data_IF_564312713901
#
_entry.id   IF_564312713901
#
_cell.length_a   1.000
_cell.length_b   1.000
_cell.length_c   1.000
_cell.angle_alpha   90.00
_cell.angle_beta   90.00
_cell.angle_gamma   90.00
#
_symmetry.space_group_name_H-M   'P 1'
#
loop_
_entity.id
_entity.type
_entity.pdbx_description
1 polymer ?
#
# COMPACT_ATOMS: atom_id res chain seq x y z
N UNK A 1 -82.77 48.55 -44.88
CA UNK A 1 -81.80 48.86 -46.28
C UNK A 1 -80.02 48.75 -46.22
N UNK A 2 -79.89 47.29 -46.20
CA UNK A 2 -78.25 46.65 -45.96
C UNK A 2 -78.03 46.74 -47.17
N UNK A 3 -76.42 48.00 -46.87
CA UNK A 3 -75.41 47.75 -48.24
C UNK A 3 -74.43 46.84 -47.96
N UNK A 4 -74.58 45.45 -48.73
CA UNK A 4 -73.52 44.55 -49.45
C UNK A 4 -72.47 45.06 -50.06
N UNK A 5 -71.05 44.80 -49.12
CA UNK A 5 -69.61 45.51 -50.06
C UNK A 5 -69.26 44.28 -50.79
N UNK A 6 -68.67 44.84 -52.23
CA UNK A 6 -68.13 44.06 -53.54
C UNK A 6 -67.25 43.33 -52.99
N UNK A 7 -66.95 42.08 -52.95
CA UNK A 7 -65.70 41.38 -52.38
C UNK A 7 -65.35 41.05 -53.76
N UNK A 8 -63.93 41.38 -53.95
CA UNK A 8 -62.74 41.33 -55.24
C UNK A 8 -61.94 40.13 -55.49
N UNK A 9 -62.20 38.92 -56.30
CA UNK A 9 -61.88 37.45 -55.93
C UNK A 9 -60.16 37.23 -55.43
N UNK A 10 -59.84 36.55 -54.65
CA UNK A 10 -58.58 36.49 -54.55
C UNK A 10 -57.59 36.13 -55.62
N UNK A 11 -57.69 35.44 -56.46
CA UNK A 11 -57.52 35.02 -58.06
C UNK A 11 -56.62 35.99 -58.47
N UNK A 12 -57.15 37.56 -58.09
CA UNK A 12 -56.37 38.50 -59.17
C UNK A 12 -55.50 39.03 -58.21
N UNK A 13 -55.05 38.80 -56.96
CA UNK A 13 -54.28 39.30 -56.43
C UNK A 13 -53.04 38.53 -56.41
N UNK A 14 -52.74 36.77 -56.59
CA UNK A 14 -51.65 36.45 -56.83
C UNK A 14 -51.14 36.73 -58.16
N UNK A 15 -51.67 36.93 -59.22
CA UNK A 15 -51.27 37.73 -60.66
C UNK A 15 -50.77 38.36 -60.65
N UNK A 16 -51.39 39.34 -60.01
CA UNK A 16 -50.30 41.03 -59.46
C UNK A 16 -49.08 41.06 -59.34
N UNK A 17 -48.87 39.99 -57.80
CA UNK A 17 -48.06 39.91 -57.51
C UNK A 17 -46.84 39.19 -58.14
N UNK A 18 -47.21 38.27 -59.38
CA UNK A 18 -46.44 37.24 -60.46
C UNK A 18 -45.82 38.86 -61.11
N UNK A 19 -46.79 39.55 -61.70
CA UNK A 19 -46.40 40.95 -62.68
C UNK A 19 -45.35 41.90 -61.91
N UNK A 20 -45.63 42.00 -60.57
CA UNK A 20 -44.52 42.88 -59.86
C UNK A 20 -43.18 42.01 -60.18
N UNK A 21 -43.28 40.42 -59.48
CA UNK A 21 -41.55 40.20 -59.43
C UNK A 21 -41.51 40.09 -61.24
N UNK A 22 -42.02 39.77 -62.00
CA UNK A 22 -41.71 39.82 -63.27
C UNK A 22 -41.10 40.70 -63.96
N UNK A 23 -41.70 41.90 -63.23
CA UNK A 23 -41.66 43.69 -63.63
C UNK A 23 -40.01 44.03 -62.75
N UNK A 24 -39.55 43.07 -61.87
CA UNK A 24 -38.49 43.66 -61.14
C UNK A 24 -37.12 42.94 -61.85
N UNK A 25 -37.47 41.74 -62.18
CA UNK A 25 -36.49 40.75 -62.80
C UNK A 25 -35.60 41.09 -64.39
N UNK A 26 -36.70 42.26 -64.88
CA UNK A 26 -36.02 42.71 -65.91
C UNK A 26 -35.69 44.27 -65.66
N UNK A 27 -35.05 44.43 -64.45
CA UNK A 27 -34.64 45.70 -64.29
C UNK A 27 -32.86 45.43 -64.11
N UNK A 28 -32.32 46.28 -65.22
CA UNK A 28 -31.18 45.84 -65.62
C UNK A 28 -29.51 45.92 -64.09
N UNK A 29 -30.49 46.17 -63.59
CA UNK A 29 -29.57 45.78 -62.17
C UNK A 29 -29.55 44.63 -61.37
N UNK A 30 -30.78 44.07 -61.79
CA UNK A 30 -31.03 42.71 -61.24
C UNK A 30 -29.84 41.68 -61.39
N UNK A 31 -29.27 41.37 -62.85
CA UNK A 31 -28.53 40.68 -62.76
C UNK A 31 -26.91 40.55 -62.11
N UNK A 32 -26.91 42.16 -61.97
CA UNK A 32 -25.30 42.44 -61.67
C UNK A 32 -25.58 41.93 -59.82
N UNK A 33 -26.61 42.47 -59.05
CA UNK A 33 -26.88 42.10 -57.68
C UNK A 33 -27.07 40.88 -57.30
N UNK A 34 -27.56 39.55 -58.51
CA UNK A 34 -27.55 38.16 -58.46
C UNK A 34 -26.50 38.04 -58.47
N UNK A 35 -25.13 38.25 -59.75
CA UNK A 35 -23.79 37.91 -59.71
C UNK A 35 -23.01 38.43 -58.80
N UNK A 36 -23.21 39.58 -57.74
CA UNK A 36 -22.83 39.94 -56.92
C UNK A 36 -22.72 39.19 -55.88
N UNK A 37 -24.01 38.71 -55.82
CA UNK A 37 -24.70 37.42 -54.22
C UNK A 37 -24.16 36.24 -54.77
N UNK A 38 -23.86 35.91 -56.41
CA UNK A 38 -22.83 34.41 -56.06
C UNK A 38 -21.55 34.85 -56.32
N UNK A 39 -21.05 35.93 -56.55
CA UNK A 39 -19.81 36.13 -56.55
C UNK A 39 -19.32 35.94 -54.93
N UNK A 40 -19.90 36.40 -54.16
CA UNK A 40 -19.91 36.73 -52.33
C UNK A 40 -20.05 34.97 -51.88
N UNK A 41 -20.87 34.35 -52.42
CA UNK A 41 -20.71 33.19 -51.56
C UNK A 41 -20.21 31.93 -52.29
N UNK A 42 -19.40 32.56 -53.59
CA UNK A 42 -18.19 31.79 -54.07
C UNK A 42 -17.04 31.96 -53.20
N UNK A 43 -16.72 33.24 -52.96
CA UNK A 43 -15.42 33.74 -52.33
C UNK A 43 -15.99 33.07 -50.77
N UNK A 44 -16.89 32.59 -50.10
CA UNK A 44 -16.96 32.61 -48.93
C UNK A 44 -16.76 30.59 -49.02
N UNK A 45 -17.33 30.11 -49.83
CA UNK A 45 -17.10 28.82 -50.53
C UNK A 45 -15.43 28.50 -50.04
N UNK A 46 -14.63 29.36 -50.97
CA UNK A 46 -13.14 29.75 -51.25
C UNK A 46 -12.54 29.30 -50.07
N UNK A 47 -12.84 30.48 -49.11
CA UNK A 47 -12.64 30.44 -48.24
C UNK A 47 -12.23 29.29 -46.96
N UNK A 48 -13.61 29.24 -46.79
CA UNK A 48 -13.62 27.62 -45.79
C UNK A 48 -13.00 26.68 -46.54
N UNK A 49 -12.88 26.58 -47.91
CA UNK A 49 -11.93 25.40 -48.55
C UNK A 49 -10.56 25.58 -48.04
N UNK A 50 -10.19 26.90 -48.38
CA UNK A 50 -8.51 27.01 -47.66
C UNK A 50 -8.40 27.09 -46.45
N UNK A 51 -9.01 26.90 -45.45
CA UNK A 51 -8.96 26.55 -44.54
C UNK A 51 -9.01 24.89 -44.02
N UNK A 52 -9.83 24.36 -44.79
CA UNK A 52 -9.57 22.97 -44.81
C UNK A 52 -8.35 22.18 -45.30
N UNK A 53 -7.87 22.91 -45.88
CA UNK A 53 -6.83 22.24 -46.40
C UNK A 53 -5.42 22.44 -45.91
N UNK A 54 -5.55 24.19 -44.85
CA UNK A 54 -4.51 24.79 -44.30
C UNK A 54 -4.70 24.26 -42.71
N UNK A 55 -4.40 22.95 -42.86
CA UNK A 55 -4.42 23.11 -40.96
C UNK A 55 -2.49 22.85 -40.74
N UNK A 56 -2.53 23.84 -39.44
CA UNK A 56 -1.12 23.41 -39.54
C UNK A 56 -1.03 22.28 -38.81
N UNK A 57 0.79 21.58 -39.06
CA UNK A 57 1.21 20.22 -38.83
C UNK A 57 0.75 20.46 -37.49
N UNK A 58 -0.09 19.29 -36.89
CA UNK A 58 0.00 19.05 -35.38
C UNK A 58 0.86 19.28 -34.78
N UNK A 59 1.28 20.10 -33.79
CA UNK A 59 2.40 20.16 -33.21
C UNK A 59 2.74 18.35 -32.83
N UNK A 60 3.79 17.73 -33.42
CA UNK A 60 4.37 16.45 -32.98
C UNK A 60 4.64 16.49 -31.60
N UNK A 61 3.86 16.35 -30.78
CA UNK A 61 3.53 16.19 -29.38
C UNK A 61 4.35 14.39 -30.07
N UNK A 62 5.66 14.29 -29.44
CA UNK A 62 6.14 13.23 -29.48
C UNK A 62 5.16 12.24 -28.93
N UNK A 63 5.19 11.36 -29.66
CA UNK A 63 4.09 9.91 -29.03
C UNK A 63 5.47 9.05 -28.48
N UNK A 64 5.77 9.61 -27.27
CA UNK A 64 6.16 8.39 -26.79
C UNK A 64 5.22 7.23 -26.97
N UNK A 65 5.53 6.68 -27.86
CA UNK A 65 4.86 4.78 -27.70
C UNK A 65 5.38 5.12 -26.41
N UNK A 66 4.38 4.44 -26.21
CA UNK A 66 4.50 3.40 -24.76
C UNK A 66 5.11 2.54 -24.93
N UNK A 67 6.54 2.93 -24.61
CA UNK A 67 7.28 1.55 -24.68
C UNK A 67 6.97 0.45 -23.77
N UNK A 68 6.26 -0.34 -24.20
CA UNK A 68 5.88 -1.57 -23.46
C UNK A 68 6.48 -1.81 -22.31
N UNK A 69 6.20 -1.23 -20.63
CA UNK A 69 6.25 -1.68 -19.55
C UNK A 69 7.80 -2.12 -19.62
N UNK A 70 8.57 -0.59 -19.56
CA UNK A 70 10.15 -0.34 -19.55
C UNK A 70 10.17 -1.05 -17.96
N UNK A 71 10.44 -2.03 -17.57
CA UNK A 71 10.60 -2.71 -16.84
C UNK A 71 11.48 -1.86 -15.99
N UNK A 72 10.84 -1.32 -14.78
CA UNK A 72 11.48 -0.42 -14.16
C UNK A 72 13.29 -1.25 -13.78
N UNK A 73 14.10 -0.24 -14.74
CA UNK A 73 15.30 -1.36 -15.01
C UNK A 73 16.12 -0.44 -13.04
N UNK A 74 15.80 -0.80 -12.19
CA UNK A 74 16.47 -0.66 -11.00
C UNK A 74 18.12 -0.66 -11.22
N UNK A 75 18.36 -1.77 -11.82
CA UNK A 75 19.78 -2.19 -11.94
C UNK A 75 20.90 -0.86 -12.14
N UNK A 76 20.39 0.62 -12.69
CA UNK A 76 21.53 1.67 -12.00
C UNK A 76 21.47 2.31 -11.04
N UNK A 77 20.26 2.27 -10.02
CA UNK A 77 20.32 2.66 -8.75
C UNK A 77 20.40 1.92 -7.75
N UNK A 78 20.77 0.28 -8.23
CA UNK A 78 21.76 -0.70 -7.61
C UNK A 78 23.10 -0.41 -7.47
N UNK A 79 23.18 -0.10 -8.57
CA UNK A 79 25.30 0.07 -9.17
C UNK A 79 25.42 1.63 -8.52
N UNK A 80 24.79 2.53 -8.52
CA UNK A 80 25.39 3.25 -7.70
C UNK A 80 25.18 3.31 -6.40
N UNK A 81 24.94 1.78 -5.86
CA UNK A 81 25.43 2.06 -4.19
C UNK A 81 25.06 3.49 -3.41
N UNK A 82 24.17 3.85 -3.63
CA UNK A 82 23.52 5.19 -2.80
C UNK A 82 23.46 4.78 -1.20
N UNK A 83 23.58 3.53 -0.63
CA UNK A 83 23.25 3.54 0.65
C UNK A 83 24.76 2.82 1.36
N UNK A 84 25.85 3.02 0.24
CA UNK A 84 27.11 2.21 0.23
C UNK A 84 27.51 1.06 0.24
N UNK A 85 28.62 0.03 0.30
CA UNK A 85 28.53 -1.11 -0.16
C UNK A 85 28.97 -2.13 0.75
N UNK A 86 28.18 -2.87 1.02
CA UNK A 86 28.34 -3.94 2.53
C UNK A 86 29.64 -4.74 1.97
N UNK A 87 30.80 -4.51 2.88
CA UNK A 87 32.34 -5.27 2.45
C UNK A 87 31.92 -6.55 2.73
N UNK A 88 31.59 -7.40 1.73
CA UNK A 88 31.49 -9.09 1.84
C UNK A 88 33.11 -9.64 2.51
N UNK A 89 33.05 -9.75 3.51
CA UNK A 89 33.67 -10.34 4.52
C UNK A 89 33.84 -11.68 3.89
N UNK A 90 34.99 -12.28 4.76
CA UNK A 90 35.50 -14.02 3.95
C UNK A 90 34.02 -14.56 4.39
N UNK A 91 33.45 -15.72 3.27
CA UNK A 91 32.55 -16.73 3.38
C UNK A 91 32.54 -17.91 5.14
N UNK A 92 32.18 -17.37 6.00
CA UNK A 92 31.73 -18.13 6.91
C UNK A 92 30.17 -17.33 7.33
N UNK A 93 28.94 -18.25 7.68
CA UNK A 93 27.79 -18.50 7.69
C UNK A 93 27.80 -17.65 8.86
N UNK A 94 27.40 -16.09 9.39
CA UNK A 94 26.90 -15.66 10.04
C UNK A 94 25.83 -16.02 10.59
N UNK A 95 24.62 -17.11 10.19
CA UNK A 95 23.18 -17.81 10.56
C UNK A 95 23.49 -17.85 12.29
N UNK A 96 24.76 -18.18 12.94
CA UNK A 96 24.59 -18.73 14.15
C UNK A 96 25.30 -17.99 15.29
N UNK A 97 25.78 -16.80 15.22
CA UNK A 97 26.40 -16.35 16.20
C UNK A 97 25.80 -16.24 17.64
N UNK A 98 26.33 -16.68 18.66
CA UNK A 98 25.72 -16.41 19.97
C UNK A 98 25.86 -15.26 19.95
N UNK A 99 24.25 -14.85 20.98
CA UNK A 99 23.71 -13.55 21.01
C UNK A 99 25.00 -12.40 22.38
N UNK A 100 25.58 -11.95 22.62
CA UNK A 100 26.38 -11.73 23.33
C UNK A 100 25.83 -11.41 25.26
N UNK A 101 26.72 -12.12 26.21
CA UNK A 101 26.12 -12.20 27.42
C UNK A 101 26.48 -10.85 28.33
N UNK A 102 27.25 -10.17 27.77
CA UNK A 102 27.49 -8.90 28.43
C UNK A 102 26.36 -7.63 28.78
N UNK A 103 26.41 -7.13 29.62
CA UNK A 103 25.08 -5.95 29.88
C UNK A 103 25.58 -4.53 28.97
N UNK A 104 25.50 -4.72 27.70
CA UNK A 104 26.47 -3.50 26.84
C UNK A 104 24.95 -3.18 25.59
N UNK A 105 24.71 -1.97 25.39
CA UNK A 105 23.54 -1.45 24.94
C UNK A 105 23.88 -1.09 23.70
N UNK A 106 23.67 -1.52 22.40
CA UNK A 106 24.34 -0.49 21.05
C UNK A 106 23.33 0.28 20.82
N UNK A 107 23.94 1.89 20.83
CA UNK A 107 22.81 3.08 20.82
C UNK A 107 22.73 3.34 19.66
N UNK A 108 23.80 3.33 18.48
CA UNK A 108 24.48 3.71 16.99
C UNK A 108 25.12 2.97 16.19
N UNK A 109 25.12 3.22 15.13
CA UNK A 109 26.46 2.24 13.94
C UNK A 109 26.41 3.56 13.02
N UNK A 110 27.52 3.86 13.05
CA UNK A 110 28.07 4.69 11.81
C UNK A 110 28.88 3.76 10.62
N UNK A 111 28.47 4.12 9.49
CA UNK A 111 29.33 3.15 8.32
C UNK A 111 29.82 4.64 7.85
N UNK A 112 31.49 4.88 8.33
CA UNK A 112 32.59 5.47 7.46
C UNK A 112 32.98 4.68 6.26
N UNK A 113 33.71 5.71 4.82
CA UNK A 113 34.05 5.41 4.14
C UNK A 113 35.68 4.87 4.88
N UNK A 114 35.99 3.83 4.76
CA UNK A 114 37.10 3.41 5.46
C UNK A 114 37.62 2.65 6.94
N UNK A 115 36.19 2.63 7.23
CA UNK A 115 35.59 1.43 8.59
C UNK A 115 34.62 2.45 9.34
N UNK A 116 33.73 0.99 9.92
CA UNK A 116 32.52 1.72 10.88
C UNK A 116 32.83 1.66 12.45
N UNK A 117 32.11 2.55 12.94
CA UNK A 117 32.41 3.08 14.46
C UNK A 117 30.70 2.42 14.76
N UNK A 118 31.05 2.29 16.40
CA UNK A 118 29.89 1.88 17.04
C UNK A 118 29.76 2.67 18.03
N UNK A 119 28.30 2.77 18.52
CA UNK A 119 28.13 3.77 20.21
C UNK A 119 27.80 2.93 20.75
N UNK A 120 28.33 2.57 21.75
CA UNK A 120 28.04 1.36 23.22
C UNK A 120 27.72 2.44 24.11
N UNK A 121 26.89 1.63 25.27
CA UNK A 121 26.66 2.10 26.01
C UNK A 121 27.22 0.86 27.43
N UNK A 122 27.79 1.14 28.13
CA UNK A 122 28.21 -0.26 29.10
C UNK A 122 28.06 0.04 30.49
N UNK A 123 27.19 -1.16 31.21
CA UNK A 123 26.72 -0.71 32.43
C UNK A 123 25.86 0.20 32.50
N UNK A 124 24.49 1.08 31.59
CA UNK A 124 24.36 2.21 31.55
C UNK A 124 24.81 3.53 31.81
N UNK A 125 26.33 3.21 31.49
CA UNK A 125 27.01 4.51 31.48
C UNK A 125 26.94 5.51 30.05
N UNK A 126 27.89 6.51 30.19
CA UNK A 126 27.61 7.43 28.61
C UNK A 126 27.69 6.57 27.43
N UNK A 127 27.36 6.98 26.94
CA UNK A 127 27.65 6.29 25.39
C UNK A 127 29.09 7.00 24.64
N UNK A 128 30.04 5.87 24.65
CA UNK A 128 30.85 5.89 23.93
C UNK A 128 31.32 5.54 22.33
N UNK A 129 32.10 6.03 21.89
CA UNK A 129 32.18 5.78 20.00
C UNK A 129 33.45 4.51 19.93
N UNK A 130 33.55 3.22 19.48
CA UNK A 130 34.77 2.49 19.21
C UNK A 130 34.61 1.88 18.03
N UNK A 131 36.03 2.24 17.64
CA UNK A 131 36.03 1.26 15.68
C UNK A 131 36.56 0.44 16.20
N UNK A 132 36.65 0.04 14.95
CA UNK A 132 36.92 -1.91 14.64
C UNK A 132 38.27 -2.21 15.05
N UNK A 133 38.32 -3.18 15.58
CA UNK A 133 39.53 -3.71 16.56
C UNK A 133 39.89 -3.42 17.65
N UNK A 134 39.03 -2.30 18.44
CA UNK A 134 39.15 -1.42 19.75
C UNK A 134 38.65 -2.40 20.60
N UNK A 135 38.82 -2.47 21.95
CA UNK A 135 38.33 -3.26 23.00
C UNK A 135 37.36 -2.37 23.74
N UNK A 136 35.93 -2.91 23.70
CA UNK A 136 34.63 -2.68 24.74
C UNK A 136 35.22 -2.84 26.08
N UNK A 137 34.78 -3.76 26.45
CA UNK A 137 35.07 -3.83 28.00
C UNK A 137 35.48 -5.43 28.61
N UNK A 138 36.27 -6.28 29.38
CA UNK A 138 36.71 -7.20 29.69
C UNK A 138 37.29 -8.17 28.41
N UNK A 139 37.85 -7.55 27.56
CA UNK A 139 38.50 -8.62 26.35
C UNK A 139 37.96 -8.66 25.48
N UNK A 140 36.61 -8.19 25.25
CA UNK A 140 35.55 -8.04 24.29
C UNK A 140 35.97 -7.33 23.15
N UNK A 141 36.51 -7.68 21.90
CA UNK A 141 37.28 -6.29 21.13
C UNK A 141 36.04 -6.76 19.77
N UNK A 142 36.05 -4.97 19.39
CA UNK A 142 34.97 -5.00 18.41
C UNK A 142 35.12 -6.00 16.67
N UNK A 143 35.15 -6.57 16.16
CA UNK A 143 35.59 -7.18 15.38
C UNK A 143 34.77 -6.59 13.98
N UNK A 144 33.83 -6.33 14.12
CA UNK A 144 32.68 -6.18 12.50
C UNK A 144 31.68 -5.22 12.69
N UNK A 145 31.33 -4.52 12.28
CA UNK A 145 29.92 -3.06 12.48
C UNK A 145 29.38 -3.06 11.43
N UNK A 146 27.89 -3.90 11.10
CA UNK A 146 27.02 -4.10 10.54
C UNK A 146 26.01 -3.10 10.54
N UNK A 147 24.70 -2.93 9.50
CA UNK A 147 23.95 -2.13 9.56
C UNK A 147 23.25 -1.90 10.55
N UNK A 148 22.31 -3.29 11.51
CA UNK A 148 21.97 -4.08 12.67
C UNK A 148 22.34 -4.81 13.64
N UNK A 149 24.16 -4.78 13.37
CA UNK A 149 24.20 -5.06 15.14
C UNK A 149 25.49 -4.93 14.88
N UNK A 150 26.67 -5.10 15.84
CA UNK A 150 28.05 -5.74 15.52
C UNK A 150 28.29 -7.00 16.28
N UNK A 151 28.91 -7.51 15.60
CA UNK A 151 30.44 -8.32 16.07
C UNK A 151 31.66 -8.39 17.09
N UNK A 152 31.14 -8.79 18.15
CA UNK A 152 32.19 -8.63 19.29
C UNK A 152 33.08 -9.82 19.09
N UNK A 153 34.09 -10.03 19.55
CA UNK A 153 34.86 -11.15 19.83
C UNK A 153 35.57 -11.19 21.52
N UNK A 154 35.44 -12.50 21.97
CA UNK A 154 35.83 -12.17 22.96
C UNK A 154 36.50 -13.74 23.78
N UNK A 155 37.70 -13.71 24.47
CA UNK A 155 38.18 -15.32 24.70
C UNK A 155 37.81 -16.58 23.24
N UNK A 156 38.30 -16.08 22.20
CA UNK A 156 38.38 -16.43 20.53
C UNK A 156 37.03 -16.79 20.25
N UNK A 157 36.01 -16.74 20.75
CA UNK A 157 34.22 -16.41 20.69
C UNK A 157 33.84 -15.39 20.10
N UNK A 158 33.40 -15.62 18.86
CA UNK A 158 32.07 -14.43 18.36
C UNK A 158 31.12 -14.70 18.84
N UNK A 159 30.87 -12.93 19.42
CA UNK A 159 29.26 -12.62 19.76
C UNK A 159 28.47 -11.54 19.17
N UNK A 160 26.94 -11.73 18.85
CA UNK A 160 26.78 -10.73 18.25
C UNK A 160 25.52 -9.80 19.21
N UNK A 161 25.98 -8.25 19.23
CA UNK A 161 25.06 -7.33 20.16
C UNK A 161 23.79 -6.75 18.82
N UNK A 162 23.15 -6.81 18.92
CA UNK A 162 21.93 -5.84 17.73
C UNK A 162 21.39 -4.52 18.66
N UNK A 163 21.55 -3.71 17.30
CA UNK A 163 21.37 -2.33 17.46
C UNK A 163 19.93 -2.01 18.26
N UNK A 164 20.06 -1.30 19.46
CA UNK A 164 18.34 -0.55 19.87
C UNK A 164 17.45 -0.26 19.04
N UNK A 165 16.56 -0.71 18.59
CA UNK A 165 15.48 0.59 17.68
C UNK A 165 15.69 0.04 16.13
N UNK A 166 16.70 -0.95 15.84
CA UNK A 166 17.06 -1.63 14.71
C UNK A 166 14.89 -2.13 14.30
N UNK A 167 14.44 -1.59 13.29
CA UNK A 167 13.17 -1.97 12.67
C UNK A 167 13.97 -3.50 12.21
N UNK A 168 13.46 -4.53 13.08
CA UNK A 168 13.86 -6.20 12.37
C UNK A 168 13.51 -5.92 11.11
N UNK A 169 14.90 -6.47 10.24
CA UNK A 169 14.37 -7.06 8.62
C UNK A 169 13.28 -7.41 8.47
N UNK A 170 12.02 -6.86 7.61
CA UNK A 170 11.23 -7.98 7.45
C UNK A 170 11.83 -9.36 6.29
N UNK A 171 11.52 -10.79 7.32
CA UNK A 171 11.93 -11.34 7.15
C UNK A 171 11.14 -12.12 5.66
N UNK A 172 11.69 -11.90 4.56
CA UNK A 172 10.79 -12.14 3.50
C UNK A 172 11.51 -11.11 1.99
N UNK A 173 12.55 -11.38 1.95
CA UNK A 173 13.43 -11.56 0.01
C UNK A 173 14.48 -12.37 0.20
N UNK A 174 14.06 -13.80 1.33
CA UNK A 174 15.21 -14.94 0.32
C UNK A 174 14.49 -15.38 -0.77
N UNK A 175 14.84 -15.27 -1.80
CA UNK A 175 15.42 -15.89 -2.72
C UNK A 175 16.11 -17.38 -2.52
N UNK A 176 15.70 -17.93 -1.34
CA UNK A 176 16.13 -19.04 -1.55
C UNK A 176 14.73 -20.43 -2.25
N UNK A 177 15.77 -21.01 -3.77
CA UNK A 177 14.86 -21.81 -4.49
C UNK A 177 15.01 -23.36 -2.99
N UNK A 178 14.43 -23.33 -2.08
CA UNK A 178 14.61 -24.48 -1.23
C UNK A 178 13.64 -25.04 -1.42
N UNK A 179 14.08 -26.60 -1.95
CA UNK A 179 12.99 -27.51 -1.98
C UNK A 179 12.04 -27.75 -1.08
N UNK A 180 10.75 -27.74 -1.38
CA UNK A 180 9.69 -27.70 -1.34
C UNK A 180 9.30 -28.84 0.10
N UNK A 181 9.45 -28.14 1.12
CA UNK A 181 9.29 -28.56 1.99
C UNK A 181 7.42 -28.29 2.63
N UNK A 182 6.67 -28.41 1.74
CA UNK A 182 5.05 -28.12 2.35
C UNK A 182 5.34 -27.18 3.39
N UNK A 183 5.22 -25.86 3.72
CA UNK A 183 5.09 -25.04 4.54
C UNK A 183 3.12 -25.22 4.37
N UNK A 184 2.69 -26.09 5.47
CA UNK A 184 1.54 -26.05 5.64
C UNK A 184 1.32 -24.86 6.50
N UNK A 185 0.16 -23.69 5.65
CA UNK A 185 0.49 -22.26 6.12
C UNK A 185 0.10 -22.09 7.92
N UNK A 186 0.41 -22.17 8.82
CA UNK A 186 0.48 -21.92 10.06
C UNK A 186 -1.19 -21.71 10.91
N UNK A 187 -1.43 -20.62 9.61
CA UNK A 187 -2.75 -20.40 9.95
C UNK A 187 -4.26 -20.35 8.58
N UNK A 188 -4.44 -21.42 8.15
CA UNK A 188 -5.34 -21.69 7.15
C UNK A 188 -7.06 -21.37 7.55
N UNK A 189 -7.37 -20.60 6.66
CA UNK A 189 -8.96 -20.19 7.07
C UNK A 189 -9.48 -21.38 5.53
N UNK A 190 -9.99 -22.22 6.22
CA UNK A 190 -10.96 -23.10 5.56
C UNK A 190 -12.39 -22.94 5.47
N UNK A 191 -12.69 -22.11 5.71
CA UNK A 191 -14.14 -21.49 5.30
C UNK A 191 -14.31 -20.40 5.79
N UNK A 192 -15.43 -19.05 5.57
CA UNK A 192 -15.22 -17.75 6.08
C UNK A 192 -14.81 -17.63 7.22
N UNK A 193 -15.64 -18.27 8.51
CA UNK A 193 -15.35 -18.14 9.84
C UNK A 193 -14.77 -19.09 10.64
N UNK A 194 -14.06 -20.04 9.72
CA UNK A 194 -13.22 -21.53 10.16
C UNK A 194 -11.58 -20.90 9.93
N UNK A 195 -10.83 -21.53 10.76
CA UNK A 195 -9.26 -21.19 11.00
C UNK A 195 -8.36 -22.30 11.72
N UNK A 196 -7.99 -22.87 10.84
CA UNK A 196 -7.11 -23.96 11.49
C UNK A 196 -5.82 -23.28 11.82
N UNK A 197 -5.48 -23.64 12.51
CA UNK A 197 -4.01 -23.03 13.59
C UNK A 197 -3.16 -24.20 14.12
N UNK A 198 -1.95 -24.25 13.89
CA UNK A 198 -1.24 -24.82 14.69
C UNK A 198 -0.46 -24.95 16.21
N UNK A 199 -0.55 -25.65 16.74
CA UNK A 199 -0.48 -25.65 18.52
C UNK A 199 0.72 -24.55 18.95
N UNK A 200 2.38 -25.11 18.12
CA UNK A 200 2.88 -24.29 17.72
C UNK A 200 3.15 -22.90 17.65
N UNK A 201 2.46 -22.05 16.23
CA UNK A 201 2.01 -21.23 16.21
C UNK A 201 1.25 -19.84 17.22
N UNK A 202 0.45 -20.87 17.42
CA UNK A 202 -0.37 -20.21 18.94
C UNK A 202 1.05 -19.89 20.01
N UNK A 203 1.74 -20.84 20.26
CA UNK A 203 2.37 -20.75 21.28
C UNK A 203 3.73 -19.75 20.99
N UNK A 204 3.97 -19.90 19.78
CA UNK A 204 5.00 -18.77 19.58
C UNK A 204 4.86 -17.53 19.58
N UNK A 205 3.65 -17.10 19.68
CA UNK A 205 2.85 -15.95 19.11
C UNK A 205 2.64 -15.24 20.63
N UNK A 206 2.13 -15.76 21.33
CA UNK A 206 1.71 -15.79 22.52
C UNK A 206 3.14 -15.44 23.66
N UNK A 207 4.39 -16.57 23.12
CA UNK A 207 5.53 -15.77 24.12
C UNK A 207 6.12 -14.58 23.41
N UNK A 208 5.61 -14.19 22.18
CA UNK A 208 6.47 -12.76 21.59
C UNK A 208 6.15 -11.65 22.36
N UNK A 209 7.23 -10.78 22.91
CA UNK A 209 6.70 -9.30 23.48
C UNK A 209 5.71 -8.55 22.67
N UNK A 210 5.35 -8.78 21.25
CA UNK A 210 4.60 -8.08 20.60
C UNK A 210 3.49 -8.54 20.35
N UNK A 211 2.65 -9.56 20.66
CA UNK A 211 1.31 -10.17 20.96
C UNK A 211 0.52 -9.13 21.39
N UNK A 212 0.51 -8.82 22.62
CA UNK A 212 -0.24 -7.49 23.18
C UNK A 212 -0.17 -6.30 22.63
N UNK A 213 0.86 -6.16 21.73
CA UNK A 213 0.80 -5.02 21.40
C UNK A 213 0.66 -4.89 19.55
N UNK A 214 -0.50 -5.77 19.18
CA UNK A 214 -0.54 -6.39 17.70
C UNK A 214 -2.07 -6.04 17.76
N UNK A 215 -2.80 -5.91 18.73
CA UNK A 215 -4.43 -5.83 19.31
C UNK A 215 -4.84 -5.01 20.20
N UNK A 216 -5.35 -3.49 20.10
CA UNK A 216 -5.70 -3.04 21.54
C UNK A 216 -7.14 -2.97 21.88
N UNK A 217 -7.14 -3.81 22.80
CA UNK A 217 -8.39 -4.62 23.23
C UNK A 217 -8.47 -3.85 24.48
N UNK A 218 -9.98 -3.04 24.97
CA UNK A 218 -10.28 -2.41 25.84
C UNK A 218 -11.99 -3.00 26.32
N UNK A 219 -12.47 -2.53 27.50
CA UNK A 219 -13.86 -2.84 28.04
C UNK A 219 -14.88 -2.08 27.23
N UNK A 220 -16.21 -3.04 26.79
CA UNK A 220 -17.09 -2.37 26.38
C UNK A 220 -17.89 -1.86 27.35
N UNK A 221 -18.81 -0.96 26.94
CA UNK A 221 -19.91 -0.76 28.50
C UNK A 221 -20.89 -2.12 27.87
N UNK A 222 -21.26 -1.87 26.88
CA UNK A 222 -22.35 -3.31 26.92
C UNK A 222 -21.96 -4.43 27.05
N UNK A 223 -20.69 -5.13 27.83
CA UNK A 223 -19.92 -6.16 28.40
C UNK A 223 -19.12 -6.67 27.08
N UNK A 224 -18.47 -7.58 27.17
CA UNK A 224 -16.92 -7.83 26.29
C UNK A 224 -15.79 -6.78 26.15
N UNK A 225 -14.99 -7.60 25.01
CA UNK A 225 -13.58 -6.58 24.76
C UNK A 225 -13.68 -5.66 23.42
N UNK A 226 -13.56 -4.63 23.30
CA UNK A 226 -13.63 -3.66 21.54
C UNK A 226 -12.67 -4.14 21.32
N UNK A 227 -12.62 -4.61 20.21
CA UNK A 227 -11.33 -4.48 19.42
C UNK A 227 -11.06 -2.93 18.75
N UNK A 228 -10.19 -2.10 18.94
CA UNK A 228 -10.10 -0.43 18.70
C UNK A 228 -9.02 -0.75 17.37
N UNK A 229 -7.53 -1.48 17.72
CA UNK A 229 -6.88 -1.66 17.09
C UNK A 229 -6.34 -2.88 16.59
N UNK A 230 -5.69 -3.24 15.12
CA UNK A 230 -5.35 -4.54 15.10
C UNK A 230 -4.12 -4.15 13.72
N UNK A 231 -3.21 -4.54 13.87
CA UNK A 231 -2.04 -4.48 13.37
C UNK A 231 -2.19 -5.14 12.06
N UNK A 232 -1.54 -4.46 11.23
CA UNK A 232 -2.00 -5.41 9.71
C UNK A 232 -0.42 -6.93 9.39
N UNK A 233 -1.01 -8.05 8.73
CA UNK A 233 -0.24 -8.81 9.26
C UNK A 233 0.27 -9.81 10.77
N UNK A 234 -0.82 -9.12 11.70
CA UNK A 234 -0.17 -9.54 12.89
C UNK A 234 -1.61 -11.27 13.33
N UNK A 235 -1.35 -11.53 14.42
CA UNK A 235 -2.15 -13.19 14.31
C UNK A 235 -3.57 -12.78 14.53
N UNK A 236 -3.85 -11.73 14.63
CA UNK A 236 -5.48 -11.68 15.32
C UNK A 236 -6.13 -11.18 13.79
N UNK A 237 -5.26 -10.48 13.23
CA UNK A 237 -6.15 -10.42 12.33
C UNK A 237 -6.25 -11.66 11.05
N UNK A 238 -5.11 -12.47 11.07
CA UNK A 238 -4.93 -13.56 10.35
C UNK A 238 -6.11 -14.42 10.97
N UNK A 239 -6.37 -14.45 12.65
CA UNK A 239 -7.30 -15.33 12.71
C UNK A 239 -8.66 -14.68 12.69
N UNK A 240 -9.42 -13.87 11.76
CA UNK A 240 -10.29 -12.98 11.06
C UNK A 240 -10.75 -12.28 12.17
N UNK A 241 -10.45 -11.53 12.96
CA UNK A 241 -10.88 -10.48 13.69
C UNK A 241 -10.52 -9.27 13.31
N UNK A 242 -11.14 -8.48 13.20
CA UNK A 242 -11.28 -6.88 12.83
C UNK A 242 -11.46 -5.91 13.71
N UNK A 243 -10.76 -4.82 13.28
CA UNK A 243 -11.29 -3.19 13.97
C UNK A 243 -12.96 -3.19 13.90
N UNK A 244 -13.19 -2.90 15.31
CA UNK A 244 -14.54 -3.06 15.90
C UNK A 244 -15.25 -3.54 16.09
N UNK A 245 -14.47 -4.89 16.22
CA UNK A 245 -15.31 -5.99 16.52
C UNK A 245 -15.68 -5.79 18.03
N UNK A 246 -16.82 -6.56 18.90
CA UNK A 246 -16.86 -6.52 20.61
C UNK A 246 -17.17 -8.51 20.76
N UNK A 247 -15.78 -8.54 21.39
CA UNK A 247 -15.86 -9.91 21.89
C UNK A 247 -16.84 -9.95 22.89
N UNK A 248 -17.45 -11.09 23.01
CA UNK A 248 -18.99 -11.30 24.28
C UNK A 248 -18.69 -12.82 24.73
N UNK A 249 -17.86 -13.57 23.90
CA UNK A 249 -18.12 -14.91 24.42
C UNK A 249 -16.69 -16.04 24.27
N UNK A 250 -16.05 -16.76 24.79
CA UNK A 250 -14.73 -17.66 24.44
C UNK A 250 -15.46 -19.09 24.77
N UNK A 251 -15.69 -19.89 23.80
CA UNK A 251 -16.16 -21.14 23.84
C UNK A 251 -17.63 -21.44 25.25
N UNK A 252 -18.46 -20.45 24.50
CA UNK A 252 -19.94 -20.00 25.28
C UNK A 252 -20.01 -19.52 26.52
N UNK A 253 -18.83 -18.70 27.01
CA UNK A 253 -18.85 -18.68 28.90
C UNK A 253 -18.12 -16.73 28.33
N UNK A 254 -18.97 -15.70 28.45
CA UNK A 254 -18.80 -14.58 28.76
C UNK A 254 -17.33 -13.99 28.99
N UNK A 255 -17.30 -13.39 27.94
CA UNK A 255 -15.60 -12.20 28.69
C UNK A 255 -15.83 -10.95 28.85
N UNK A 256 -16.23 -10.48 30.43
CA UNK A 256 -16.23 -8.81 30.28
C UNK A 256 -14.99 -8.38 31.43
N UNK A 257 -14.12 -9.07 32.24
CA UNK A 257 -13.34 -8.53 32.48
C UNK A 257 -11.83 -9.13 32.16
N UNK A 258 -10.93 -8.44 32.59
CA UNK A 258 -9.38 -8.76 32.80
C UNK A 258 -9.01 -10.59 33.14
N UNK A 259 -9.71 -10.56 33.85
CA UNK A 259 -10.11 -11.64 34.74
C UNK A 259 -10.12 -13.19 34.13
N UNK A 260 -11.48 -12.71 33.01
CA UNK A 260 -11.92 -13.86 32.49
C UNK A 260 -10.77 -14.10 31.29
N UNK A 261 -10.55 -12.85 31.10
CA UNK A 261 -9.82 -13.29 29.68
C UNK A 261 -8.69 -13.90 29.96
N UNK A 262 -8.09 -13.54 31.39
CA UNK A 262 -6.96 -14.21 31.53
C UNK A 262 -7.01 -16.48 32.13
N UNK A 263 -8.43 -16.13 32.24
CA UNK A 263 -8.65 -17.50 32.41
C UNK A 263 -8.68 -18.22 31.32
N UNK A 264 -9.35 -17.33 29.97
CA UNK A 264 -9.39 -18.26 28.79
C UNK A 264 -7.88 -18.39 28.43
N UNK A 265 -6.68 -17.51 28.93
CA UNK A 265 -5.10 -17.70 27.98
C UNK A 265 -4.51 -18.67 28.76
N UNK A 266 -4.81 -18.74 30.03
CA UNK A 266 -4.56 -20.13 30.66
C UNK A 266 -5.12 -21.03 30.00
N UNK A 267 -6.38 -21.47 29.90
CA UNK A 267 -7.03 -22.60 29.46
C UNK A 267 -6.72 -22.61 27.82
N UNK A 268 -6.37 -21.59 27.25
CA UNK A 268 -6.06 -22.06 25.85
C UNK A 268 -4.80 -22.89 25.06
N UNK A 269 -3.96 -23.28 26.24
CA UNK A 269 -2.62 -24.20 26.40
C UNK A 269 -3.67 -25.47 26.07
N UNK A 270 -4.61 -26.23 26.50
CA UNK A 270 -5.25 -27.41 26.65
C UNK A 270 -6.48 -27.81 25.04
N UNK A 271 -7.17 -26.43 25.05
CA UNK A 271 -7.86 -26.89 24.39
C UNK A 271 -7.96 -26.94 22.75
N UNK A 272 -8.38 -27.99 21.83
CA UNK A 272 -8.69 -28.43 20.86
C UNK A 272 -9.07 -27.22 19.70
N UNK A 273 -10.25 -27.13 19.91
CA UNK A 273 -11.22 -26.45 19.30
C UNK A 273 -11.89 -24.90 20.18
N UNK A 274 -11.99 -23.60 19.47
CA UNK A 274 -11.82 -22.50 20.45
C UNK A 274 -12.73 -21.95 19.27
N UNK A 275 -14.50 -21.29 19.77
CA UNK A 275 -15.44 -20.50 19.39
C UNK A 275 -15.22 -19.22 20.23
N UNK A 276 -15.20 -18.50 19.35
CA UNK A 276 -15.60 -16.84 19.66
C UNK A 276 -16.28 -16.31 18.89
N UNK A 277 -17.66 -15.54 19.88
CA UNK A 277 -18.70 -14.92 19.36
C UNK A 277 -18.13 -13.18 19.78
N UNK A 278 -18.22 -12.95 18.48
CA UNK A 278 -18.06 -11.41 18.66
C UNK A 278 -19.26 -10.54 17.91
N UNK A 279 -19.45 -9.69 17.84
CA UNK A 279 -20.38 -8.75 17.86
C UNK A 279 -19.82 -7.99 16.49
N UNK A 280 -20.13 -7.86 15.48
CA UNK A 280 -19.37 -6.89 13.81
C UNK A 280 -20.70 -6.44 13.37
N UNK A 281 -20.40 -4.99 13.18
CA UNK A 281 -21.28 -4.23 12.46
C UNK A 281 -22.43 -4.57 13.39
N UNK A 282 -22.68 -4.61 13.73
CA UNK A 282 -23.85 -4.81 14.89
C UNK A 282 -25.16 -6.40 14.44
N UNK A 283 -24.09 -6.95 14.02
CA UNK A 283 -24.68 -9.07 13.84
C UNK A 283 -23.60 -9.57 15.01
N UNK A 284 -23.90 -10.84 15.03
CA UNK A 284 -23.41 -11.43 15.97
C UNK A 284 -22.87 -12.57 14.87
N UNK A 285 -21.41 -12.70 14.91
CA UNK A 285 -20.73 -13.83 14.40
C UNK A 285 -20.23 -14.98 15.15
N UNK A 286 -20.23 -15.76 14.76
CA UNK A 286 -19.03 -17.01 15.60
C UNK A 286 -17.89 -17.53 14.95
N UNK A 287 -16.55 -17.31 15.10
CA UNK A 287 -15.59 -17.48 14.46
C UNK A 287 -14.88 -18.96 15.45
N UNK A 288 -14.55 -20.00 14.35
CA UNK A 288 -14.10 -21.21 15.26
C UNK A 288 -12.57 -21.32 14.48
N UNK A 289 -12.27 -21.71 15.31
CA UNK A 289 -10.42 -22.23 15.91
C UNK A 289 -10.51 -23.52 16.18
N UNK A 290 -9.42 -24.39 14.71
CA UNK A 290 -8.76 -26.21 15.02
C UNK A 290 -7.92 -26.04 15.41
N UNK A 291 -7.35 -26.42 16.86
CA UNK A 291 -5.91 -26.08 17.15
C UNK A 291 -5.71 -27.12 16.94
N UNK A 292 -3.98 -27.70 16.38
CA UNK A 292 -3.68 -29.36 15.82
C UNK A 292 -1.84 -29.19 16.41
#
# INVERSE_FOLDING_TARGET
MAIAPDFIPASRQLNLLWERIQALLTKRWVPTVVNLGALLLLITALVSWAWSTFKPPAPQTPVVQASRAERLNLQPLLDAHLFGRAARGPGGSLESVPISSLNLVLVGVVAAVGGGYAMISVDGRAQESYAVGQEIIGGAILQSVLADRILIQRGGSTESLMLQDAVKPLEGVSTYVSPVSQHQPAIQQQGEKQFQVTREEVNKQMRSPDFLSQARLIPNPGGGFLVREIKTGSVYEKLGLRMGDVIRMVNGVPVNNAEDAMKFYQQLAELKDVQLEVMRAGQVEQLQYKLH
#
